data_IF_997788673144
#
_entry.id   IF_997788673144
#
_cell.length_a   1.000
_cell.length_b   1.000
_cell.length_c   1.000
_cell.angle_alpha   90.00
_cell.angle_beta   90.00
_cell.angle_gamma   90.00
#
_symmetry.space_group_name_H-M   'P 1'
#
loop_
_entity.id
_entity.type
_entity.pdbx_description
1 polymer ?
#
# COMPACT_ATOMS: atom_id res chain seq x y z
N UNK A 1 -15.62 4.20 -19.32
CA UNK A 1 -14.07 3.81 -18.93
C UNK A 1 -13.88 3.11 -17.68
N UNK A 2 -13.02 2.84 -17.26
CA UNK A 2 -13.08 1.51 -16.73
C UNK A 2 -11.86 1.90 -14.87
N UNK A 3 -12.51 1.34 -14.05
CA UNK A 3 -11.71 1.82 -12.91
C UNK A 3 -10.88 0.19 -12.27
N UNK A 4 -9.90 0.27 -11.70
CA UNK A 4 -8.77 -0.95 -11.73
C UNK A 4 -8.56 -1.06 -10.16
N UNK A 5 -8.96 -1.14 -9.34
CA UNK A 5 -8.88 -1.23 -7.26
C UNK A 5 -8.64 -2.28 -7.14
N UNK A 6 -7.74 -2.22 -6.16
CA UNK A 6 -6.77 -3.16 -5.58
C UNK A 6 -6.80 -2.68 -4.04
N UNK A 7 -6.98 -1.75 -3.50
CA UNK A 7 -7.60 -1.39 -1.81
C UNK A 7 -9.31 -0.79 -1.65
N UNK A 8 -9.24 -1.65 -0.50
CA UNK A 8 -10.86 -1.44 -0.19
C UNK A 8 -11.01 -1.02 1.35
N UNK A 9 -12.35 -0.57 1.76
CA UNK A 9 -12.79 0.04 2.81
C UNK A 9 -13.97 -0.37 2.95
N UNK A 10 -14.21 -1.25 3.98
CA UNK A 10 -13.24 -2.02 4.94
C UNK A 10 -12.60 -3.11 4.08
N UNK A 11 -11.54 -3.83 4.38
CA UNK A 11 -11.02 -5.20 3.25
C UNK A 11 -11.23 -6.38 4.63
N UNK A 12 -11.11 -7.40 4.16
CA UNK A 12 -11.60 -7.46 2.33
C UNK A 12 -13.27 -6.85 2.30
N UNK A 13 -13.88 -6.53 1.31
CA UNK A 13 -14.66 -6.36 0.94
C UNK A 13 -15.92 -6.86 0.89
N UNK A 14 -16.91 -6.26 1.75
CA UNK A 14 -18.18 -6.84 1.73
C UNK A 14 -19.04 -7.57 0.68
N UNK A 15 -19.90 -8.27 0.75
CA UNK A 15 -20.27 -9.08 -0.01
C UNK A 15 -21.16 -8.37 -0.99
N UNK A 16 -21.66 -7.12 -0.23
CA UNK A 16 -22.76 -6.14 -1.05
C UNK A 16 -22.19 -4.59 -1.01
N UNK A 17 -20.98 -4.69 -1.02
CA UNK A 17 -20.03 -3.20 -1.69
C UNK A 17 -20.20 -3.78 -3.20
N UNK A 18 -21.15 -1.98 -3.66
CA UNK A 18 -21.52 -1.89 -5.09
C UNK A 18 -20.70 -2.35 -5.83
N UNK A 19 -18.84 -1.91 -5.76
CA UNK A 19 -18.43 -2.31 -6.64
C UNK A 19 -18.46 -3.21 -7.16
N UNK A 20 -18.37 -4.54 -6.24
CA UNK A 20 -18.42 -5.88 -6.55
C UNK A 20 -19.37 -5.88 -8.18
N UNK A 21 -20.36 -5.02 -8.40
CA UNK A 21 -21.21 -5.11 -9.02
C UNK A 21 -21.50 -4.67 -10.38
N UNK A 22 -20.21 -3.76 -10.21
CA UNK A 22 -20.18 -2.84 -11.31
C UNK A 22 -19.20 -3.60 -12.71
N UNK A 23 -19.97 -3.41 -14.05
CA UNK A 23 -19.44 -4.45 -15.21
C UNK A 23 -18.05 -4.03 -15.65
N UNK A 24 -17.45 -2.56 -14.96
CA UNK A 24 -16.88 -1.31 -15.78
C UNK A 24 -15.32 -1.05 -14.56
N UNK A 25 -15.37 -2.69 -13.47
CA UNK A 25 -14.57 -1.93 -12.28
C UNK A 25 -14.01 -3.59 -11.60
N UNK A 26 -12.48 -2.98 -12.19
CA UNK A 26 -11.53 -4.71 -11.95
C UNK A 26 -10.75 -4.51 -10.94
N UNK A 27 -11.19 -6.03 -10.18
CA UNK A 27 -11.02 -5.55 -8.33
C UNK A 27 -9.93 -6.56 -8.29
N UNK A 28 -8.38 -6.10 -7.82
CA UNK A 28 -7.99 -7.44 -7.20
C UNK A 28 -7.49 -7.63 -6.22
N UNK A 29 -6.97 -8.64 -5.26
CA UNK A 29 -7.22 -8.60 -4.02
C UNK A 29 -6.29 -7.98 -2.58
N UNK A 30 -5.74 -6.49 -2.94
CA UNK A 30 -4.59 -6.31 -2.33
C UNK A 30 -3.18 -6.72 -2.60
N UNK A 31 -3.05 -7.11 -4.14
CA UNK A 31 -1.50 -7.53 -4.17
C UNK A 31 -0.57 -6.39 -4.94
N UNK A 32 -1.35 -5.55 -5.55
CA UNK A 32 -0.18 -4.88 -5.95
C UNK A 32 1.15 -4.22 -5.57
N UNK A 33 1.71 -4.53 -4.27
CA UNK A 33 2.63 -4.57 -3.48
C UNK A 33 3.50 -5.74 -3.86
N UNK A 34 2.92 -6.51 -4.44
CA UNK A 34 3.81 -8.32 -4.57
C UNK A 34 3.85 -8.13 -6.17
N UNK A 35 3.97 -6.96 -7.49
CA UNK A 35 3.91 -7.29 -8.67
C UNK A 35 5.20 -7.34 -9.05
N UNK A 36 5.88 -7.87 -10.19
CA UNK A 36 7.07 -8.15 -10.64
C UNK A 36 8.17 -7.73 -9.48
N UNK A 37 8.84 -7.14 -9.49
CA UNK A 37 9.72 -7.11 -8.40
C UNK A 37 9.69 -6.20 -7.12
N UNK A 38 8.68 -6.38 -6.95
CA UNK A 38 7.53 -5.17 -6.16
C UNK A 38 7.95 -5.67 -4.37
N UNK A 39 8.56 -7.41 -4.26
CA UNK A 39 8.49 -7.32 -2.71
C UNK A 39 10.18 -7.31 -2.48
N UNK A 40 10.96 -7.59 -3.81
CA UNK A 40 12.34 -6.98 -3.65
C UNK A 40 12.78 -5.85 -3.40
N UNK A 41 11.94 -5.07 -3.86
CA UNK A 41 12.11 -3.53 -3.50
C UNK A 41 11.85 -3.20 -2.38
N UNK A 42 10.24 -3.67 -2.12
CA UNK A 42 10.30 -2.88 -0.28
C UNK A 42 11.25 -3.44 0.42
N UNK A 43 11.78 -4.85 0.23
CA UNK A 43 12.68 -5.47 1.37
C UNK A 43 14.37 -4.50 0.71
N UNK A 44 14.35 -4.36 0.04
CA UNK A 44 15.86 -3.60 -0.17
C UNK A 44 15.21 -2.07 0.52
N UNK A 45 14.36 -1.43 0.16
CA UNK A 45 14.01 0.04 1.05
C UNK A 45 13.86 -0.26 2.49
N UNK A 46 13.58 -0.92 2.82
CA UNK A 46 13.59 -1.23 4.57
C UNK A 46 14.86 -1.41 4.74
N UNK A 47 15.97 -2.17 4.10
CA UNK A 47 17.12 -2.28 4.34
C UNK A 47 18.16 -0.90 4.29
N UNK A 48 17.85 -0.46 3.59
CA UNK A 48 18.42 0.97 3.45
C UNK A 48 17.81 2.05 4.51
N UNK A 49 17.09 2.22 4.99
CA UNK A 49 15.97 2.88 6.17
C UNK A 49 16.76 2.29 7.16
N UNK A 50 16.84 0.61 7.68
CA UNK A 50 17.62 0.46 8.24
C UNK A 50 19.06 1.11 9.13
N UNK A 51 19.64 0.80 7.98
CA UNK A 51 20.81 1.31 8.06
C UNK A 51 21.33 2.61 8.25
N UNK A 52 20.21 3.88 7.52
CA UNK A 52 19.96 5.09 8.26
C UNK A 52 19.83 5.21 9.19
N UNK A 53 18.93 4.74 10.07
CA UNK A 53 18.21 4.51 11.57
C UNK A 53 19.66 4.40 12.47
N UNK A 54 20.64 2.86 12.07
CA UNK A 54 21.94 3.34 13.06
C UNK A 54 22.36 3.85 12.83
N UNK A 55 23.10 4.29 11.80
CA UNK A 55 24.02 5.66 11.99
C UNK A 55 23.08 6.91 11.94
N UNK A 56 21.77 6.73 12.79
CA UNK A 56 21.79 8.16 13.15
C UNK A 56 21.27 8.98 12.49
N UNK A 57 21.09 8.65 11.43
CA UNK A 57 20.81 9.31 9.53
C UNK A 57 18.82 9.58 9.94
N UNK A 58 18.34 10.52 9.28
CA UNK A 58 17.27 10.76 9.08
C UNK A 58 16.53 9.49 7.70
N UNK A 59 15.58 9.01 8.43
CA UNK A 59 14.81 8.10 7.22
C UNK A 59 13.99 8.87 6.32
N UNK A 60 13.98 8.67 5.20
CA UNK A 60 13.14 9.20 4.32
C UNK A 60 11.97 8.60 4.29
N UNK A 61 11.32 7.30 4.73
CA UNK A 61 9.92 7.05 5.10
C UNK A 61 9.42 6.84 6.53
N UNK A 62 10.14 8.23 7.56
CA UNK A 62 9.93 8.34 8.77
C UNK A 62 8.90 8.76 8.49
N UNK A 63 7.66 7.99 9.64
CA UNK A 63 6.06 8.43 9.94
C UNK A 63 6.62 9.01 11.33
N UNK A 64 6.38 10.41 12.00
CA UNK A 64 5.91 10.88 13.05
C UNK A 64 4.66 10.97 13.03
N UNK A 65 4.11 11.02 14.42
CA UNK A 65 3.13 11.31 14.65
C UNK A 65 1.95 12.17 14.84
N UNK A 66 2.81 13.39 14.37
CA UNK A 66 2.22 14.51 13.43
C UNK A 66 1.37 13.75 11.79
N UNK A 67 1.43 12.95 11.27
CA UNK A 67 2.03 12.51 9.73
C UNK A 67 0.17 11.51 10.15
N UNK A 68 -0.09 11.09 11.75
CA UNK A 68 -0.55 9.82 11.72
C UNK A 68 -2.11 10.80 10.85
N UNK A 69 -2.50 11.90 11.11
CA UNK A 69 -4.11 11.83 10.87
C UNK A 69 -3.95 12.31 9.01
N UNK A 70 -3.12 12.32 8.47
CA UNK A 70 -2.75 12.51 7.15
C UNK A 70 -2.51 11.64 5.90
N UNK A 71 -1.86 10.28 6.58
CA UNK A 71 -1.72 8.61 5.92
C UNK A 71 -2.91 8.11 5.98
N UNK A 72 -2.98 7.22 4.61
CA UNK A 72 -4.01 6.46 4.57
C UNK A 72 -3.48 5.05 5.40
#
# INVERSE_FOLDING_TARGET
KTACLDVYDPEPPCADNPLLKLDNCIMTPHIAGQAANGLQRIGYNCYCQLLHFLAGERMQGEITRDMLNHIA
#
